data_IF_559222170633
#
_entry.id   IF_559222170633
#
_cell.length_a   1.000
_cell.length_b   1.000
_cell.length_c   1.000
_cell.angle_alpha   90.00
_cell.angle_beta   90.00
_cell.angle_gamma   90.00
#
_symmetry.space_group_name_H-M   'P 1'
#
loop_
_entity.id
_entity.type
_entity.pdbx_description
1 polymer ?
#
# COMPACT_ATOMS: atom_id res chain seq x y z
N UNK A 1 -5.33 3.05 -10.45
CA UNK A 1 -5.87 3.30 -9.16
C UNK A 1 -5.02 4.30 -8.01
N UNK A 2 -5.07 4.98 -7.35
CA UNK A 2 -4.17 5.75 -6.91
C UNK A 2 -4.77 5.12 -4.75
N UNK A 3 -3.29 4.59 -4.55
CA UNK A 3 -3.13 3.50 -3.34
C UNK A 3 -2.85 4.91 -2.40
N UNK A 4 -3.72 4.67 -0.96
CA UNK A 4 -3.50 5.73 -0.38
C UNK A 4 -2.64 5.54 1.11
N UNK A 5 -2.35 5.86 2.19
CA UNK A 5 -1.85 5.60 3.76
C UNK A 5 -3.34 4.28 3.86
N UNK A 6 -4.51 5.09 3.84
CA UNK A 6 -5.59 4.41 4.19
C UNK A 6 -5.49 2.87 4.02
N UNK A 7 -5.45 2.24 2.30
CA UNK A 7 -5.27 0.98 2.31
C UNK A 7 -3.87 0.23 2.67
N UNK A 8 -2.92 0.98 3.11
CA UNK A 8 -1.57 0.88 3.74
C UNK A 8 -2.39 0.29 5.73
N UNK A 9 -2.81 1.14 6.14
CA UNK A 9 -3.57 0.76 7.86
C UNK A 9 -4.37 -0.36 7.47
N UNK A 10 -5.16 -0.08 6.60
CA UNK A 10 -6.46 -1.80 6.45
C UNK A 10 -5.76 -2.78 5.63
N UNK A 11 -4.76 -3.23 5.03
CA UNK A 11 -4.58 -4.31 4.67
C UNK A 11 -4.36 -5.06 5.79
N UNK A 12 -4.80 -6.48 5.52
CA UNK A 12 -4.61 -7.87 6.02
C UNK A 12 -3.66 -8.05 6.36
N UNK A 13 -3.21 -8.59 7.51
CA UNK A 13 -1.60 -8.78 7.92
C UNK A 13 -2.23 -10.58 8.00
N UNK A 14 -0.96 -11.29 7.96
CA UNK A 14 -1.04 -12.72 8.54
C UNK A 14 -0.86 -12.87 9.79
N UNK A 15 -0.28 -12.45 10.46
CA UNK A 15 -0.65 -12.27 12.23
C UNK A 15 -1.86 -11.64 13.03
N UNK A 16 -2.94 -11.73 11.86
CA UNK A 16 -4.29 -10.79 12.38
C UNK A 16 -4.52 -9.83 13.16
N UNK A 17 -3.21 -8.78 12.49
CA UNK A 17 -3.22 -7.72 12.90
C UNK A 17 -3.44 -6.77 11.44
N UNK A 18 -4.08 -5.69 10.92
CA UNK A 18 -4.53 -4.55 9.96
C UNK A 18 -3.40 -3.89 10.23
N UNK A 19 -2.92 -3.56 8.75
CA UNK A 19 -1.98 -2.48 8.34
C UNK A 19 -0.38 -2.94 8.49
N UNK A 20 0.18 -2.47 7.49
CA UNK A 20 1.41 -2.55 7.78
C UNK A 20 2.09 -1.41 8.65
N UNK A 21 3.07 -1.68 9.33
CA UNK A 21 3.85 -0.83 10.28
C UNK A 21 4.37 0.39 9.23
N UNK A 22 4.47 1.51 9.73
CA UNK A 22 4.85 2.83 9.35
C UNK A 22 6.49 2.46 8.76
N UNK A 23 7.20 2.04 10.36
CA UNK A 23 8.60 2.17 9.90
C UNK A 23 9.11 0.88 8.46
N UNK A 24 8.66 -0.43 8.20
CA UNK A 24 8.82 -1.19 7.44
C UNK A 24 8.52 -0.76 5.99
N UNK A 25 7.43 -0.12 6.49
CA UNK A 25 6.72 0.92 4.37
C UNK A 25 7.42 1.57 4.49
N UNK A 26 8.14 2.67 5.11
CA UNK A 26 9.28 3.44 4.94
C UNK A 26 10.67 3.11 4.40
N UNK A 27 10.68 2.05 5.09
CA UNK A 27 12.13 1.39 4.60
C UNK A 27 11.90 0.56 3.32
N UNK A 28 10.70 -0.02 2.76
CA UNK A 28 10.46 -0.14 1.66
C UNK A 28 10.77 0.64 0.85
N UNK A 29 9.87 1.85 0.77
CA UNK A 29 9.83 3.07 -0.06
C UNK A 29 11.19 3.65 -0.56
N UNK A 30 12.24 3.70 0.71
CA UNK A 30 13.50 4.27 0.21
C UNK A 30 14.11 2.84 -0.49
N UNK A 31 14.25 1.94 -0.49
CA UNK A 31 14.74 0.49 -1.40
C UNK A 31 13.98 0.34 -2.70
N UNK A 32 12.91 0.76 -2.39
CA UNK A 32 12.51 1.24 -4.27
C UNK A 32 12.59 2.32 -4.91
N UNK A 33 13.23 3.36 -4.19
CA UNK A 33 13.44 4.85 -4.62
C UNK A 33 12.15 5.52 -4.91
N UNK A 34 11.15 4.87 -4.15
CA UNK A 34 9.73 5.97 -4.00
C UNK A 34 9.53 6.52 -2.90
N UNK A 35 9.16 7.87 -3.25
CA UNK A 35 8.73 8.75 -2.16
C UNK A 35 7.93 8.49 -1.18
N UNK A 36 8.00 8.18 0.32
CA UNK A 36 6.82 8.15 1.53
C UNK A 36 6.40 9.58 1.95
N UNK A 37 6.82 10.51 1.48
CA UNK A 37 5.87 11.85 1.96
C UNK A 37 5.33 12.17 0.94
N UNK A 38 5.40 11.66 -0.22
CA UNK A 38 4.23 12.45 -1.08
C UNK A 38 3.43 10.82 -1.24
N UNK A 39 3.45 10.02 -0.88
CA UNK A 39 2.85 8.74 -0.29
C UNK A 39 1.64 9.08 1.01
N UNK A 40 2.16 9.70 1.66
CA UNK A 40 1.29 10.24 2.94
C UNK A 40 0.53 11.40 2.67
N UNK A 41 0.51 12.02 1.74
CA UNK A 41 0.24 13.08 1.36
C UNK A 41 -1.04 13.25 0.22
N UNK A 42 -0.73 12.26 -0.81
CA UNK A 42 -0.95 12.24 -1.65
C UNK A 42 -1.66 10.57 -2.74
N UNK A 43 -0.74 9.59 -1.75
CA UNK A 43 -0.26 8.25 -2.11
C UNK A 43 0.07 8.15 -3.68
N UNK A 44 0.26 7.33 -4.05
CA UNK A 44 0.77 6.52 -5.50
C UNK A 44 0.07 5.88 -6.33
N UNK A 45 0.65 6.19 -7.59
CA UNK A 45 -0.04 5.37 -8.59
C UNK A 45 0.17 3.89 -8.36
N UNK A 46 -1.01 2.87 -8.25
CA UNK A 46 -0.75 1.29 -8.23
C UNK A 46 0.51 0.89 -8.94
N UNK A 47 0.67 0.88 -10.26
CA UNK A 47 1.61 0.87 -11.27
C UNK A 47 3.15 0.88 -10.79
N UNK A 48 3.39 2.09 -9.91
CA UNK A 48 4.85 2.36 -9.44
C UNK A 48 4.91 1.03 -8.10
N UNK A 49 3.65 0.52 -7.65
CA UNK A 49 4.33 -0.61 -6.76
C UNK A 49 3.96 -2.05 -7.13
N UNK A 50 3.35 -2.13 -8.44
CA UNK A 50 3.32 -3.33 -9.17
C UNK A 50 4.61 -3.56 -9.53
N UNK A 51 5.19 -1.97 -10.31
CA UNK A 51 6.70 -2.18 -11.01
C UNK A 51 8.04 -3.17 -9.67
N UNK A 52 7.24 -2.69 -8.74
CA UNK A 52 8.56 -3.20 -7.62
C UNK A 52 8.63 -4.81 -7.64
N UNK A 53 7.86 -5.14 -8.04
CA UNK A 53 7.49 -6.53 -8.24
C UNK A 53 7.76 -7.39 -6.45
N UNK A 54 8.02 -6.63 -5.70
CA UNK A 54 7.43 -7.26 -4.29
C UNK A 54 6.34 -7.59 -3.90
N UNK A 55 6.13 -8.83 -3.17
CA UNK A 55 4.70 -9.30 -2.42
C UNK A 55 3.64 -8.82 -2.15
N UNK A 56 4.59 -7.93 -0.72
CA UNK A 56 3.88 -6.57 -0.11
C UNK A 56 3.12 -5.49 -0.76
N UNK A 57 4.11 -5.44 -1.57
CA UNK A 57 3.46 -3.99 -2.76
C UNK A 57 2.41 -4.76 -3.32
N UNK A 58 2.38 -5.95 -3.86
CA UNK A 58 1.16 -6.55 -4.87
C UNK A 58 -0.02 -6.94 -3.92
N UNK A 59 0.04 -7.44 -2.40
CA UNK A 59 -1.44 -7.57 -1.63
C UNK A 59 -1.51 -6.20 -1.24
N UNK A 60 -0.60 -4.86 -1.17
CA UNK A 60 -1.43 -3.58 -0.45
C UNK A 60 -2.04 -3.24 -1.83
N UNK A 61 -1.82 -3.51 -2.84
CA UNK A 61 -2.86 -3.15 -4.56
C UNK A 61 -3.92 -3.95 -4.55
N UNK A 62 -4.22 -5.21 -4.19
CA UNK A 62 -5.06 -6.30 -4.29
C UNK A 62 -6.29 -5.73 -2.90
N UNK A 63 -5.58 -5.23 -2.48
CA UNK A 63 -6.81 -5.24 -0.86
C UNK A 63 -7.07 -3.55 -1.78
N UNK A 64 -6.54 -2.51 -1.74
CA UNK A 64 -7.06 -1.20 -2.44
C UNK A 64 -7.97 -1.67 -3.40
N UNK A 65 -7.93 -2.04 -4.55
CA UNK A 65 -9.26 -2.89 -5.59
C UNK A 65 -10.24 -3.72 -4.79
N UNK A 66 -9.91 -4.15 -3.74
CA UNK A 66 -11.30 -4.93 -3.01
C UNK A 66 -11.51 -4.24 -1.64
N UNK A 67 -11.40 -2.92 -1.23
CA UNK A 67 -12.01 -1.69 -0.63
C UNK A 67 -12.73 -1.24 -1.31
N UNK A 68 -12.25 -0.60 -3.10
CA UNK A 68 -12.87 0.19 -4.00
C UNK A 68 -14.02 -0.42 -4.48
N UNK A 69 -13.98 -1.94 -4.26
CA UNK A 69 -15.47 -2.86 -4.77
C UNK A 69 -15.92 -2.44 -4.25
N UNK A 70 -15.74 -2.96 -2.79
CA UNK A 70 -16.62 -3.34 -1.81
C UNK A 70 -17.20 -1.37 -1.20
N UNK A 71 -16.37 -0.69 -0.95
CA UNK A 71 -16.96 0.74 -0.87
C UNK A 71 -17.85 1.50 -1.73
N UNK A 72 -18.17 0.40 -3.26
CA UNK A 72 -19.32 0.81 -3.81
C UNK A 72 -20.78 0.28 -3.59
N UNK A 73 -21.26 -0.22 -2.47
CA UNK A 73 -22.14 -0.72 -1.76
C UNK A 73 -23.12 0.40 -1.45
#
# INVERSE_FOLDING_TARGET
>A
MIITIQHLHSVPTWNGRQGFCHRASREFFQRHNLNWFEFLNHGIDERLLVATGDDRALTLVQHAHAEAENGQQ
#
